data_IF_984622198044
#
_entry.id   IF_984622198044
#
_cell.length_a   1.000
_cell.length_b   1.000
_cell.length_c   1.000
_cell.angle_alpha   90.00
_cell.angle_beta   90.00
_cell.angle_gamma   90.00
#
_symmetry.space_group_name_H-M   'P 1'
#
loop_
_entity.id
_entity.type
_entity.pdbx_description
1 polymer ?
#
# COMPACT_ATOMS: atom_id res chain seq x y z
N UNK A 1 -25.83 7.68 8.36
CA UNK A 1 -26.93 6.27 8.63
C UNK A 1 -26.89 5.39 7.47
N UNK A 2 -26.04 4.67 7.24
CA UNK A 2 -26.27 3.63 5.98
C UNK A 2 -26.39 2.39 6.77
N UNK A 3 -27.91 1.20 6.84
CA UNK A 3 -27.91 0.00 6.78
C UNK A 3 -27.19 -0.75 7.68
N UNK A 4 -28.09 -0.93 8.88
CA UNK A 4 -28.01 -2.53 9.35
C UNK A 4 -29.22 -3.19 8.94
N UNK A 5 -29.19 -4.60 9.31
CA UNK A 5 -29.92 -5.73 9.31
C UNK A 5 -30.31 -6.93 7.87
N UNK A 6 -29.04 -7.29 8.36
CA UNK A 6 -29.33 -8.47 7.48
C UNK A 6 -28.82 -10.09 7.98
N UNK A 7 -29.19 -10.27 9.43
CA UNK A 7 -28.62 -11.36 10.36
C UNK A 7 -29.80 -12.64 11.08
N UNK A 8 -30.71 -12.98 10.21
CA UNK A 8 -30.87 -13.99 10.35
C UNK A 8 -31.16 -14.76 9.29
N UNK A 9 -31.05 -16.07 9.61
CA UNK A 9 -30.27 -17.34 8.91
C UNK A 9 -29.30 -17.34 8.18
N UNK A 10 -28.13 -18.04 8.63
CA UNK A 10 -26.75 -18.06 8.69
C UNK A 10 -26.90 -19.23 7.73
N UNK A 11 -27.03 -19.47 6.12
CA UNK A 11 -26.88 -20.31 5.21
C UNK A 11 -26.53 -19.47 4.06
N UNK A 12 -26.03 -18.00 4.01
CA UNK A 12 -25.94 -17.30 2.93
C UNK A 12 -24.28 -17.20 3.36
N UNK A 13 -23.19 -17.25 2.76
CA UNK A 13 -21.70 -17.02 2.50
C UNK A 13 -21.81 -15.52 1.88
N UNK A 14 -22.21 -14.55 2.81
CA UNK A 14 -23.10 -13.17 2.05
C UNK A 14 -21.32 -13.01 1.17
N UNK A 15 -21.52 -12.59 -0.22
CA UNK A 15 -19.96 -11.78 -0.16
C UNK A 15 -20.60 -10.75 -0.82
N UNK A 16 -20.01 -9.26 -0.94
CA UNK A 16 -20.54 -8.32 -0.71
C UNK A 16 -20.09 -7.41 -2.03
N UNK A 17 -20.72 -6.47 -2.74
CA UNK A 17 -20.04 -6.40 -3.99
C UNK A 17 -19.61 -4.58 -3.57
N UNK A 18 -18.36 -4.61 -4.53
CA UNK A 18 -17.38 -3.61 -3.81
C UNK A 18 -17.24 -2.70 -5.06
N UNK A 19 -16.99 -3.10 -6.24
CA UNK A 19 -17.20 -2.54 -7.46
C UNK A 19 -16.64 -3.12 -8.64
N UNK A 20 -16.25 -2.82 -9.86
CA UNK A 20 -15.72 -3.52 -11.07
C UNK A 20 -14.56 -3.06 -11.48
N UNK A 21 -13.67 -3.28 -12.87
CA UNK A 21 -12.52 -2.29 -13.12
C UNK A 21 -13.38 -2.09 -14.67
N UNK A 22 -12.50 -1.24 -15.54
CA UNK A 22 -12.53 -1.22 -16.64
C UNK A 22 -12.65 -2.36 -17.67
N UNK A 23 -12.13 -3.31 -17.41
CA UNK A 23 -12.03 -4.46 -17.92
C UNK A 23 -13.94 -5.56 -17.82
N UNK A 24 -14.54 -4.66 -16.77
CA UNK A 24 -15.51 -5.47 -16.02
C UNK A 24 -15.48 -6.57 -15.05
N UNK A 25 -14.29 -6.68 -14.77
CA UNK A 25 -14.46 -7.40 -13.76
C UNK A 25 -14.96 -6.89 -12.21
N UNK A 26 -15.45 -8.11 -11.70
CA UNK A 26 -16.26 -7.94 -10.49
C UNK A 26 -15.31 -7.96 -9.19
N UNK A 27 -15.64 -7.16 -8.24
CA UNK A 27 -14.80 -7.71 -7.13
C UNK A 27 -15.77 -7.23 -6.09
N UNK A 28 -15.47 -8.50 -4.85
CA UNK A 28 -15.95 -8.83 -4.05
C UNK A 28 -15.27 -8.71 -2.58
N UNK A 29 -15.95 -8.89 -1.13
CA UNK A 29 -15.38 -8.87 -0.21
C UNK A 29 -15.85 -9.53 0.85
N UNK A 30 -15.79 -10.32 0.75
CA UNK A 30 -16.33 -12.18 2.21
C UNK A 30 -15.95 -11.96 3.25
N UNK A 31 -16.69 -11.98 4.11
CA UNK A 31 -16.51 -12.42 5.98
C UNK A 31 -15.43 -13.49 6.04
N UNK A 32 -14.72 -13.04 7.16
CA UNK A 32 -13.91 -14.36 7.57
C UNK A 32 -14.18 -15.90 7.49
N UNK A 33 -13.23 -16.70 7.33
CA UNK A 33 -14.07 -18.20 7.23
C UNK A 33 -14.51 -18.68 8.60
N UNK A 34 -13.17 -18.32 9.54
CA UNK A 34 -13.44 -18.56 11.14
C UNK A 34 -14.73 -17.59 11.80
N UNK A 35 -15.38 -17.13 10.46
CA UNK A 35 -16.52 -16.16 11.53
C UNK A 35 -15.88 -15.00 12.44
N UNK A 36 -15.15 -14.63 12.28
CA UNK A 36 -14.40 -13.52 13.17
C UNK A 36 -14.71 -11.96 12.47
N UNK A 37 -15.58 -11.31 12.95
CA UNK A 37 -16.58 -9.77 12.57
C UNK A 37 -15.37 -8.84 12.21
N UNK A 38 -13.98 -9.56 12.83
CA UNK A 38 -12.94 -7.42 12.69
C UNK A 38 -12.98 -8.10 10.88
N UNK A 39 -13.28 -6.14 10.83
CA UNK A 39 -12.76 -5.99 9.29
C UNK A 39 -11.58 -6.47 8.57
N UNK A 40 -10.50 -7.17 9.30
CA UNK A 40 -9.08 -6.93 9.12
C UNK A 40 -9.02 -8.60 8.40
N UNK A 41 -10.04 -9.31 8.44
CA UNK A 41 -9.80 -10.57 8.54
C UNK A 41 -10.78 -10.99 7.88
N UNK A 42 -11.35 -10.38 6.71
CA UNK A 42 -11.87 -10.36 5.78
C UNK A 42 -10.97 -11.10 4.15
N UNK A 43 -11.86 -11.43 3.41
CA UNK A 43 -11.44 -11.85 2.19
C UNK A 43 -11.68 -11.56 1.15
N UNK A 44 -11.33 -11.39 -0.05
CA UNK A 44 -11.33 -10.57 -1.16
C UNK A 44 -11.25 -11.91 -2.52
N UNK A 45 -11.80 -11.29 -3.43
CA UNK A 45 -11.91 -12.26 -4.27
C UNK A 45 -12.56 -11.08 -5.64
N UNK A 46 -12.19 -11.55 -6.54
CA UNK A 46 -12.62 -11.35 -7.83
C UNK A 46 -13.37 -12.32 -9.06
N UNK A 47 -14.66 -11.84 -9.40
CA UNK A 47 -15.38 -12.81 -10.20
C UNK A 47 -14.86 -12.38 -11.79
N UNK A 48 -13.90 -12.54 -12.42
CA UNK A 48 -13.40 -12.21 -13.91
C UNK A 48 -15.15 -12.67 -14.94
N UNK A 49 -15.02 -11.20 -15.63
CA UNK A 49 -16.32 -11.29 -16.94
C UNK A 49 -16.20 -12.53 -17.77
N UNK A 50 -15.37 -12.96 -18.36
CA UNK A 50 -15.07 -14.02 -19.00
C UNK A 50 -15.11 -15.24 -18.31
N UNK A 51 -15.56 -16.43 -18.63
CA UNK A 51 -15.79 -17.25 -18.02
C UNK A 51 -14.60 -18.51 -18.83
N UNK A 52 -13.53 -18.21 -18.46
CA UNK A 52 -12.44 -19.00 -18.56
C UNK A 52 -12.15 -20.25 -18.17
N UNK A 53 -11.07 -21.31 -18.64
CA UNK A 53 -10.76 -22.50 -17.56
C UNK A 53 -9.74 -21.13 -16.96
N UNK A 54 -9.47 -22.01 -15.45
CA UNK A 54 -8.33 -21.34 -14.31
C UNK A 54 -6.48 -21.05 -14.99
N UNK A 55 -6.56 -21.97 -16.10
CA UNK A 55 -4.83 -21.66 -16.50
C UNK A 55 -4.84 -20.36 -17.33
N UNK A 56 -6.02 -19.73 -17.80
CA UNK A 56 -6.28 -19.05 -18.75
C UNK A 56 -6.51 -17.51 -18.24
N UNK A 57 -6.62 -17.69 -17.03
CA UNK A 57 -6.77 -16.08 -16.31
C UNK A 57 -5.24 -15.46 -16.43
N UNK A 58 -5.05 -14.41 -16.89
CA UNK A 58 -3.67 -13.65 -16.86
C UNK A 58 -4.16 -12.22 -15.72
N UNK A 59 -3.24 -12.96 -14.59
CA UNK A 59 -3.29 -11.72 -13.31
C UNK A 59 -2.90 -10.66 -13.89
N UNK A 60 -1.90 -10.66 -14.78
CA UNK A 60 -1.38 -9.04 -15.12
C UNK A 60 -2.35 -8.14 -16.47
N UNK A 61 -3.44 -8.81 -16.28
CA UNK A 61 -4.48 -7.89 -16.82
C UNK A 61 -5.60 -7.11 -15.98
N UNK A 62 -5.48 -7.45 -14.56
CA UNK A 62 -6.17 -6.62 -13.53
C UNK A 62 -5.55 -5.51 -13.02
N UNK A 63 -5.86 -4.38 -13.05
CA UNK A 63 -5.48 -3.04 -12.85
C UNK A 63 -4.65 -3.27 -10.99
N UNK A 64 -3.48 -2.89 -10.85
CA UNK A 64 -2.03 -2.42 -9.88
C UNK A 64 -3.44 -1.99 -9.10
N UNK A 65 -4.11 -1.45 -8.56
CA UNK A 65 -5.14 -0.34 -7.21
C UNK A 65 -5.25 -1.91 -6.92
N UNK A 66 -6.40 -2.20 -8.09
CA UNK A 66 -7.46 -3.33 -7.51
C UNK A 66 -6.38 -4.74 -6.79
N UNK A 67 -5.08 -5.32 -7.56
CA UNK A 67 -3.93 -6.12 -6.82
C UNK A 67 -3.83 -5.52 -5.83
N UNK A 68 -3.29 -4.49 -5.15
CA UNK A 68 -3.34 -3.88 -3.97
C UNK A 68 -4.09 -4.21 -2.49
N UNK A 69 -5.69 -3.87 -3.36
CA UNK A 69 -6.98 -4.26 -2.80
C UNK A 69 -6.63 -5.18 -2.41
N UNK A 70 -6.83 -5.78 -3.32
CA UNK A 70 -7.37 -7.50 -2.97
C UNK A 70 -5.76 -8.02 -1.74
N UNK A 71 -4.84 -8.07 -2.18
CA UNK A 71 -3.83 -8.52 -1.33
C UNK A 71 -3.93 -7.21 0.19
N UNK A 72 -4.84 -6.80 0.63
CA UNK A 72 -5.13 -5.80 1.42
C UNK A 72 -4.12 -4.69 1.83
N UNK A 73 -3.07 -4.28 0.94
CA UNK A 73 -2.12 -3.49 1.34
C UNK A 73 -2.99 -2.18 0.89
N UNK A 74 -3.99 -2.33 0.20
CA UNK A 74 -4.67 -0.91 0.48
C UNK A 74 -6.24 -1.24 1.28
N UNK A 75 -6.73 -0.02 1.66
CA UNK A 75 -7.65 -0.66 2.64
C UNK A 75 -8.95 -0.26 2.46
N UNK A 76 -9.04 0.54 1.60
CA UNK A 76 -10.61 1.52 -0.02
C UNK A 76 -10.46 0.80 -1.07
N UNK A 77 -11.30 0.48 -1.92
CA UNK A 77 -11.59 0.13 -3.19
C UNK A 77 -11.10 1.15 -4.47
N UNK A 78 -10.01 1.18 -5.49
CA UNK A 78 -9.85 2.32 -6.45
C UNK A 78 -11.34 2.67 -6.90
N UNK A 79 -10.73 3.87 -7.17
CA UNK A 79 -12.51 4.49 -7.56
C UNK A 79 -12.25 4.43 -9.42
N UNK A 80 -13.48 4.34 -10.25
CA UNK A 80 -13.30 3.97 -11.65
C UNK A 80 -12.85 5.62 -12.34
N UNK A 81 -12.38 6.60 -11.63
CA UNK A 81 -11.89 8.14 -12.11
C UNK A 81 -10.38 7.71 -12.03
N UNK A 82 -9.86 7.09 -11.19
CA UNK A 82 -8.40 6.89 -10.06
C UNK A 82 -7.67 5.66 -11.39
N UNK A 83 -8.82 4.72 -11.49
CA UNK A 83 -8.05 3.48 -12.76
C UNK A 83 -7.87 4.15 -14.23
N UNK A 84 -9.26 5.44 -14.76
CA UNK A 84 -8.45 5.82 -15.94
C UNK A 84 -7.62 6.78 -16.05
N UNK A 85 -7.38 7.26 -15.10
CA UNK A 85 -6.11 8.30 -14.84
C UNK A 85 -5.02 7.17 -15.25
N UNK A 86 -4.81 6.21 -14.60
CA UNK A 86 -3.62 5.07 -14.55
C UNK A 86 -3.46 4.78 -15.91
N UNK A 87 -4.68 4.37 -16.68
CA UNK A 87 -4.85 3.84 -17.34
C UNK A 87 -4.35 5.14 -18.83
N UNK A 88 -4.26 5.98 -18.88
CA UNK A 88 -3.29 7.04 -19.60
C UNK A 88 -2.29 7.05 -19.27
N UNK A 89 -1.76 7.52 -18.32
CA UNK A 89 -0.11 7.35 -17.65
C UNK A 89 0.20 6.53 -18.00
N UNK A 90 -0.25 5.23 -18.39
CA UNK A 90 0.41 4.32 -18.49
C UNK A 90 0.85 4.22 -20.70
N UNK A 91 0.14 4.75 -20.76
CA UNK A 91 -0.64 4.92 -22.50
C UNK A 91 0.65 6.10 -22.49
N UNK A 92 0.77 7.17 -21.72
CA UNK A 92 1.94 8.17 -22.19
C UNK A 92 3.13 7.78 -21.82
N UNK A 93 3.19 6.92 -20.83
CA UNK A 93 4.80 6.33 -20.33
C UNK A 93 5.26 5.17 -21.52
N UNK A 94 4.29 4.32 -22.00
CA UNK A 94 4.73 3.66 -23.58
C UNK A 94 5.37 4.53 -24.38
N UNK A 95 4.28 5.41 -24.81
CA UNK A 95 4.56 6.60 -25.89
C UNK A 95 6.02 6.91 -25.74
N UNK A 96 6.38 7.65 -24.74
CA UNK A 96 7.71 7.72 -23.97
C UNK A 96 8.66 6.99 -24.38
N UNK A 97 8.36 6.09 -23.79
CA UNK A 97 9.60 4.84 -24.02
C UNK A 97 9.47 4.96 -25.34
N UNK A 98 9.03 3.96 -26.25
CA UNK A 98 9.45 4.02 -27.44
C UNK A 98 9.84 5.69 -28.18
N UNK A 99 9.78 6.07 -28.00
CA UNK A 99 10.79 7.64 -28.67
C UNK A 99 11.95 7.52 -28.09
N UNK A 100 11.91 6.91 -26.97
CA UNK A 100 13.40 7.04 -25.79
C UNK A 100 14.00 5.66 -26.86
N UNK A 101 13.45 4.65 -27.09
CA UNK A 101 13.93 3.26 -27.76
C UNK A 101 14.25 3.53 -29.50
N UNK A 102 13.45 4.50 -29.45
CA UNK A 102 13.51 4.43 -30.92
C UNK A 102 15.00 5.94 -31.32
N UNK A 103 15.12 6.79 -30.26
CA UNK A 103 16.47 7.43 -30.74
C UNK A 103 17.93 6.71 -30.23
N UNK A 104 17.58 5.99 -29.19
CA UNK A 104 18.74 4.87 -28.81
C UNK A 104 18.68 3.75 -29.76
N UNK A 105 18.00 3.55 -30.70
CA UNK A 105 18.07 2.45 -31.86
C UNK A 105 18.87 3.45 -32.59
N UNK A 106 18.51 4.51 -33.22
CA UNK A 106 19.19 5.44 -34.05
C UNK A 106 20.65 5.54 -33.80
N UNK A 107 20.71 6.18 -32.33
CA UNK A 107 22.03 6.17 -32.10
C UNK A 107 23.41 5.27 -32.14
N UNK A 108 22.60 4.53 -31.58
CA UNK A 108 23.43 3.02 -31.96
C UNK A 108 23.91 2.43 -33.16
N UNK A 109 22.93 2.30 -34.48
CA UNK A 109 23.17 2.61 -35.34
C UNK A 109 24.07 3.25 -36.11
N UNK A 110 24.30 4.75 -35.58
CA UNK A 110 25.07 5.49 -35.84
C UNK A 110 26.17 5.31 -35.26
N UNK A 111 26.88 4.69 -34.14
CA UNK A 111 27.85 4.67 -33.46
C UNK A 111 28.09 3.20 -34.38
N UNK A 112 27.69 1.96 -34.90
CA UNK A 112 27.95 0.76 -35.94
C UNK A 112 28.61 1.23 -36.95
N UNK A 113 28.31 2.59 -37.57
CA UNK A 113 28.65 2.84 -39.34
C UNK A 113 29.64 3.53 -38.74
N UNK A 114 30.27 4.15 -37.46
CA UNK A 114 31.30 5.33 -37.22
C UNK A 114 32.29 5.04 -37.54
N UNK A 115 33.34 5.54 -37.96
CA UNK A 115 34.97 5.11 -37.60
C UNK A 115 35.61 4.81 -36.17
N UNK A 116 36.12 4.19 -35.99
CA UNK A 116 36.56 4.15 -34.67
C UNK A 116 36.61 5.63 -33.30
N UNK A 117 37.40 6.24 -34.20
CA UNK A 117 37.89 7.87 -33.40
C UNK A 117 36.59 8.64 -32.88
N UNK A 118 35.15 8.67 -34.25
CA UNK A 118 33.83 9.16 -33.90
C UNK A 118 33.02 8.05 -32.94
N UNK A 119 33.43 7.49 -32.94
CA UNK A 119 32.55 6.16 -32.38
C UNK A 119 33.04 6.32 -30.93
N UNK A 120 34.43 6.49 -30.35
CA UNK A 120 34.78 6.34 -28.98
C UNK A 120 34.05 8.51 -28.66
N UNK A 121 34.42 9.67 -29.18
CA UNK A 121 33.85 10.55 -29.31
C UNK A 121 32.45 10.50 -28.85
N UNK A 122 31.74 9.97 -29.31
CA UNK A 122 30.35 9.67 -29.06
C UNK A 122 29.68 8.76 -27.76
N UNK A 123 30.45 8.36 -27.59
CA UNK A 123 30.37 7.52 -25.85
C UNK A 123 30.40 8.48 -25.26
N UNK A 124 31.48 9.00 -25.18
CA UNK A 124 32.06 10.07 -24.38
C UNK A 124 31.38 11.17 -24.29
N UNK A 125 30.48 11.56 -24.65
CA UNK A 125 29.49 12.44 -25.33
C UNK A 125 27.97 12.34 -24.50
N UNK A 126 28.12 11.31 -24.49
CA UNK A 126 26.86 10.24 -23.59
C UNK A 126 27.30 10.50 -22.13
N UNK A 127 28.27 9.73 -21.94
CA UNK A 127 28.66 9.82 -20.35
C UNK A 127 28.37 11.18 -19.96
N UNK A 128 29.14 12.36 -20.57
CA UNK A 128 28.61 13.34 -20.16
C UNK A 128 27.62 13.83 -19.75
N UNK A 129 26.55 13.75 -20.71
CA UNK A 129 25.10 13.95 -20.83
C UNK A 129 24.72 13.52 -19.73
N UNK A 130 24.79 11.99 -19.65
CA UNK A 130 24.33 10.98 -18.64
C UNK A 130 24.65 11.55 -17.03
N UNK A 131 26.35 11.96 -16.93
CA UNK A 131 26.85 12.89 -15.72
C UNK A 131 25.85 14.16 -15.28
N UNK A 132 25.17 14.75 -16.15
CA UNK A 132 25.11 16.44 -16.34
C UNK A 132 23.56 16.20 -15.80
N UNK A 133 22.73 14.84 -16.40
CA UNK A 133 21.32 14.54 -15.94
C UNK A 133 21.29 14.29 -14.57
N UNK A 134 22.55 13.09 -13.80
CA UNK A 134 22.38 12.66 -12.50
C UNK A 134 22.62 13.48 -11.53
N UNK A 135 23.07 14.55 -11.47
CA UNK A 135 23.36 16.17 -10.55
C UNK A 135 21.88 16.22 -9.64
N UNK A 136 21.55 16.32 -8.39
CA UNK A 136 20.42 16.22 -7.82
C UNK A 136 20.32 17.16 -7.95
N UNK A 137 20.07 18.27 -8.84
CA UNK A 137 19.22 19.41 -8.44
C UNK A 137 18.10 19.49 -8.15
N UNK A 138 17.59 19.59 -6.93
CA UNK A 138 15.99 20.00 -6.38
C UNK A 138 15.37 19.88 -7.17
N UNK A 139 15.01 18.69 -7.04
CA UNK A 139 13.24 18.20 -7.32
C UNK A 139 12.32 18.43 -5.86
N UNK A 140 12.48 19.56 -5.92
CA UNK A 140 11.32 20.31 -5.28
C UNK A 140 9.94 20.10 -6.14
N UNK A 141 9.58 19.34 -6.21
CA UNK A 141 8.10 19.75 -6.40
C UNK A 141 7.64 20.28 -5.50
N UNK A 142 6.79 21.51 -6.08
CA UNK A 142 6.33 22.45 -4.99
C UNK A 142 4.59 21.99 -4.79
N UNK A 143 4.60 21.40 -3.89
CA UNK A 143 3.15 21.48 -3.29
C UNK A 143 3.25 22.33 -2.99
N UNK A 144 1.81 23.13 -3.98
CA UNK A 144 1.48 24.44 -3.36
C UNK A 144 0.79 24.41 -1.97
N UNK A 145 1.70 25.09 -0.80
CA UNK A 145 0.74 24.91 0.16
C UNK A 145 -0.75 26.03 0.45
N UNK A 146 -1.72 25.91 0.11
CA UNK A 146 -3.11 26.29 -0.21
C UNK A 146 -3.46 27.03 1.81
N UNK A 147 -2.64 28.22 2.06
CA UNK A 147 -2.81 28.89 3.35
C UNK A 147 -4.57 28.79 3.75
N UNK A 148 -4.68 27.99 4.91
CA UNK A 148 -6.43 28.24 5.08
C UNK A 148 -6.32 29.51 5.42
N UNK A 149 -7.37 30.51 5.33
CA UNK A 149 -7.63 32.07 5.50
C UNK A 149 -7.88 31.47 6.97
N UNK A 150 -7.98 32.49 8.05
CA UNK A 150 -8.82 32.34 9.29
C UNK A 150 -10.40 33.03 9.10
N UNK A 151 -11.24 32.34 9.52
CA UNK A 151 -12.83 32.66 9.99
C UNK A 151 -13.17 34.11 10.18
N UNK A 152 -14.15 34.22 9.82
CA UNK A 152 -14.65 35.68 9.89
C UNK A 152 -15.07 35.92 11.63
N UNK A 153 -14.93 36.51 12.29
CA UNK A 153 -15.45 36.64 13.60
C UNK A 153 -16.76 37.11 13.39
N UNK A 154 -17.77 36.72 14.43
CA UNK A 154 -19.31 37.15 14.38
C UNK A 154 -19.24 38.30 14.72
N UNK A 155 -19.99 39.38 14.11
CA UNK A 155 -20.26 40.51 14.57
C UNK A 155 -21.64 40.63 15.30
N UNK A 156 -21.95 41.07 16.69
CA UNK A 156 -22.97 41.66 17.35
C UNK A 156 -22.88 43.32 17.29
N UNK A 157 -24.03 43.29 17.00
CA UNK A 157 -24.33 44.29 18.53
C UNK A 157 -26.03 44.34 18.85
N UNK A 158 -25.84 44.05 20.18
CA UNK A 158 -27.53 43.84 20.82
C UNK A 158 -28.32 45.40 20.53
N UNK A 159 -29.63 45.47 21.27
CA UNK A 159 -29.32 45.70 22.70
C UNK A 159 -30.70 45.12 23.64
N UNK A 160 -30.27 45.60 25.00
CA UNK A 160 -31.26 45.59 26.23
C UNK A 160 -32.15 44.57 26.43
N UNK A 161 -32.03 43.82 27.58
CA UNK A 161 -33.15 44.03 28.72
C UNK A 161 -32.66 43.52 30.07
N UNK A 162 -31.97 43.77 31.27
CA UNK A 162 -32.39 43.68 32.39
C UNK A 162 -33.07 42.44 33.36
N UNK A 163 -32.41 42.20 34.71
CA UNK A 163 -32.25 41.15 35.18
C UNK A 163 -31.17 40.39 36.54
N UNK A 164 -30.34 41.61 37.17
CA UNK A 164 -30.12 41.48 38.31
C UNK A 164 -29.76 40.57 38.93
N UNK A 165 -28.45 40.78 39.68
CA UNK A 165 -27.82 40.11 40.89
C UNK A 165 -28.05 38.76 41.95
N UNK A 166 -26.87 38.14 41.82
CA UNK A 166 -25.83 38.05 43.23
C UNK A 166 -25.04 37.39 43.14
N UNK A 167 -23.95 38.16 43.71
CA UNK A 167 -22.62 37.34 44.41
C UNK A 167 -22.95 36.59 45.36
N UNK A 168 -22.08 35.53 45.82
CA UNK A 168 -21.69 35.34 46.81
C UNK A 168 -20.63 33.96 46.93
N UNK A 169 -19.16 34.57 47.23
CA UNK A 169 -17.77 33.59 47.68
C UNK A 169 -18.35 32.44 48.74
N UNK A 170 -17.84 31.49 49.08
CA UNK A 170 -16.33 31.47 49.90
C UNK A 170 -16.00 30.17 49.45
N UNK A 171 -14.91 29.84 49.56
CA UNK A 171 -13.51 29.19 50.53
C UNK A 171 -12.65 28.07 49.58
N UNK A 172 -11.62 28.40 49.27
CA UNK A 172 -10.42 28.16 50.17
C UNK A 172 -9.94 26.60 50.52
N UNK A 173 -9.58 25.92 50.73
CA UNK A 173 -7.92 25.82 51.19
C UNK A 173 -7.34 24.58 50.49
N UNK A 174 -6.07 24.09 50.30
CA UNK A 174 -5.42 23.39 49.59
C UNK A 174 -4.37 22.72 50.03
N UNK A 175 -3.20 21.83 49.07
CA UNK A 175 -1.98 21.29 49.57
C UNK A 175 -2.19 20.04 49.30
N UNK A 176 -1.84 19.31 48.42
CA UNK A 176 -0.16 18.94 48.02
C UNK A 176 0.41 17.97 48.72
N UNK A 177 0.42 16.46 48.27
CA UNK A 177 1.73 15.77 48.90
C UNK A 177 1.90 14.61 48.03
N UNK A 178 2.77 14.96 47.34
CA UNK A 178 4.08 13.13 47.09
C UNK A 178 3.98 12.07 46.62
N UNK A 179 4.14 11.59 45.86
CA UNK A 179 6.12 11.49 44.85
C UNK A 179 6.40 10.04 45.60
N UNK A 180 6.57 9.52 44.34
CA UNK A 180 7.52 8.16 43.87
C UNK A 180 7.07 6.83 44.37
N UNK A 181 6.71 6.21 43.31
CA UNK A 181 7.13 5.03 43.22
C UNK A 181 7.74 4.06 41.86
N UNK A 182 9.63 4.92 41.55
CA UNK A 182 10.02 4.17 40.29
C UNK A 182 10.71 2.62 40.93
N UNK A 183 10.26 1.40 40.12
CA UNK A 183 11.33 0.29 40.27
C UNK A 183 10.82 -0.64 40.39
N UNK A 184 10.89 -1.85 39.77
CA UNK A 184 11.68 -3.00 40.01
C UNK A 184 10.82 -4.25 40.82
N UNK A 185 10.24 -5.21 39.42
CA UNK A 185 10.04 -7.09 40.04
C UNK A 185 9.83 -7.37 38.39
N UNK A 186 11.13 -7.46 37.85
CA UNK A 186 11.63 -8.88 37.18
C UNK A 186 10.95 -9.79 38.10
N UNK A 187 11.01 -11.16 37.22
CA UNK A 187 10.23 -12.76 37.79
C UNK A 187 9.18 -12.84 37.40
N UNK A 188 8.83 -14.06 36.65
CA UNK A 188 9.08 -15.53 36.47
C UNK A 188 9.03 -16.25 35.26
N UNK A 189 10.04 -16.60 34.20
CA UNK A 189 9.98 -17.29 33.13
C UNK A 189 10.13 -18.56 34.42
N UNK A 190 9.53 -19.66 33.62
CA UNK A 190 9.85 -21.14 33.98
C UNK A 190 8.41 -21.93 33.43
N UNK A 191 8.54 -23.55 33.00
CA UNK A 191 9.33 -23.83 32.49
C UNK A 191 8.60 -25.21 32.12
N UNK A 192 9.32 -25.59 30.88
CA UNK A 192 8.88 -27.30 30.38
C UNK A 192 9.93 -27.71 29.46
N UNK A 193 11.18 -27.75 29.89
CA UNK A 193 11.77 -28.80 29.16
C UNK A 193 12.68 -29.97 29.76
N UNK A 194 12.85 -30.86 29.22
CA UNK A 194 14.12 -31.80 30.06
C UNK A 194 12.87 -33.19 30.09
N UNK A 195 12.78 -33.93 29.56
CA UNK A 195 13.15 -35.29 30.29
C UNK A 195 14.25 -35.66 28.34
N UNK A 196 15.38 -36.18 28.36
CA UNK A 196 16.10 -36.07 27.52
C UNK A 196 16.45 -37.97 27.28
N UNK A 197 16.45 -38.38 26.65
CA UNK A 197 17.72 -39.10 26.14
C UNK A 197 17.90 -40.24 24.49
N UNK A 198 18.88 -39.35 23.83
CA UNK A 198 19.47 -40.06 22.77
C UNK A 198 20.35 -41.63 22.76
N UNK A 199 20.37 -41.65 21.72
CA UNK A 199 20.76 -41.38 20.34
C UNK A 199 21.45 -42.37 19.32
N UNK A 200 21.38 -41.98 18.04
CA UNK A 200 22.62 -42.64 17.34
C UNK A 200 22.35 -42.15 15.64
N UNK A 201 23.57 -40.81 15.23
CA UNK A 201 23.82 -40.78 14.03
C UNK A 201 25.08 -41.98 13.86
N UNK A 202 25.88 -41.98 13.00
CA UNK A 202 26.17 -41.46 11.87
C UNK A 202 25.93 -42.29 10.16
N UNK A 203 26.60 -40.95 9.42
CA UNK A 203 27.27 -41.50 7.93
C UNK A 203 27.03 -42.33 7.03
N UNK A 204 26.94 -42.19 5.79
CA UNK A 204 27.86 -41.06 4.77
C UNK A 204 28.07 -42.06 3.65
N UNK A 205 28.01 -41.52 2.45
CA UNK A 205 27.41 -42.02 1.08
C UNK A 205 29.22 -42.73 1.08
N UNK A 206 29.27 -43.49 -0.63
CA UNK A 206 28.86 -42.91 -1.86
C UNK A 206 29.15 -44.80 -2.10
N UNK A 207 28.60 -44.32 -4.35
CA UNK A 207 28.88 -45.43 -4.76
C UNK A 207 29.42 -46.91 -5.20
N UNK A 208 28.73 -47.36 -5.73
CA UNK A 208 29.52 -48.19 -6.80
C UNK A 208 28.32 -49.25 -7.98
N UNK A 209 28.72 -49.57 -9.36
CA UNK A 209 27.87 -49.65 -10.74
C UNK A 209 27.60 -51.06 -10.15
N UNK A 210 26.77 -51.74 -10.90
CA UNK A 210 27.15 -53.04 -11.49
C UNK A 210 26.35 -53.73 -12.74
N UNK A 211 27.16 -54.45 -13.79
CA UNK A 211 27.07 -54.22 -15.06
C UNK A 211 25.85 -55.84 -14.88
N UNK A 212 25.79 -55.53 -16.34
CA UNK A 212 25.48 -57.44 -17.09
C UNK A 212 23.88 -58.07 -16.40
N UNK A 213 22.74 -57.94 -17.31
CA UNK A 213 22.73 -59.08 -18.26
C UNK A 213 21.71 -58.80 -19.45
#
# INVERSE_FOLDING_TARGET
MFKAISSIFRLGKSRYFVGYDLNGNSFYELPSRSGSTDPRHTRRSIDWKEKKAPSEYDQSSIPAQWVAWLRHTRRQPPTLEELQQDAERITRVRANAKLIEARDAAWRASLLQAPPEDAQARLDARLVDDAAKSTPAASSSSIQSEKPAPPPAPSAPQPEASGSRRRRSVTSVPTEEVRSELADSDRVQRGYDLASRTPSSPASSPSQPTKSS
#
